data_IF_552372639565
#
_entry.id   IF_552372639565
#
_cell.length_a   1.000
_cell.length_b   1.000
_cell.length_c   1.000
_cell.angle_alpha   90.00
_cell.angle_beta   90.00
_cell.angle_gamma   90.00
#
_symmetry.space_group_name_H-M   'P 1'
#
loop_
_entity.id
_entity.type
_entity.pdbx_description
1 polymer ?
#
# COMPACT_ATOMS: atom_id res chain seq x y z
N UNK A 1 21.23 -28.35 -3.35
CA UNK A 1 20.56 -27.44 -3.81
C UNK A 1 18.80 -27.64 -2.93
N UNK A 2 18.68 -27.05 -1.55
CA UNK A 2 17.07 -27.87 -1.14
C UNK A 2 16.29 -26.64 -1.17
N UNK A 3 15.50 -26.51 -2.25
CA UNK A 3 14.15 -25.40 -2.38
C UNK A 3 13.02 -25.94 -1.68
N UNK A 4 12.71 -25.74 -0.28
CA UNK A 4 11.63 -25.74 0.27
C UNK A 4 10.39 -25.36 -0.28
N UNK A 5 9.46 -25.78 -0.67
CA UNK A 5 8.19 -24.92 -1.58
C UNK A 5 7.24 -24.65 -0.53
N UNK A 6 7.54 -24.12 0.66
CA UNK A 6 6.75 -23.34 1.96
C UNK A 6 6.96 -21.93 2.18
N UNK A 7 6.13 -21.10 2.49
CA UNK A 7 5.72 -20.00 2.40
C UNK A 7 6.78 -19.55 3.81
N UNK A 8 7.50 -18.83 3.92
CA UNK A 8 8.19 -18.20 4.96
C UNK A 8 7.44 -18.20 6.14
N UNK A 9 6.53 -17.44 6.13
CA UNK A 9 5.49 -17.26 7.10
C UNK A 9 5.28 -18.20 8.12
N UNK A 10 5.14 -20.10 7.45
CA UNK A 10 5.13 -21.09 8.26
C UNK A 10 6.44 -21.51 8.57
N UNK A 11 7.45 -20.96 8.61
CA UNK A 11 8.79 -21.65 9.08
C UNK A 11 8.96 -20.32 10.30
N UNK A 12 8.23 -19.64 10.10
CA UNK A 12 8.52 -18.36 11.21
C UNK A 12 7.86 -18.76 12.36
N UNK A 13 6.29 -18.84 12.28
CA UNK A 13 5.43 -19.89 13.16
C UNK A 13 6.12 -20.69 13.69
N UNK A 14 6.69 -21.57 12.89
CA UNK A 14 7.64 -22.95 13.85
C UNK A 14 8.83 -22.60 14.73
N UNK A 15 9.89 -21.76 14.04
CA UNK A 15 10.12 -20.90 14.92
C UNK A 15 10.16 -20.15 16.14
N UNK A 16 8.74 -19.42 16.02
CA UNK A 16 8.39 -18.89 17.25
C UNK A 16 7.70 -19.71 18.62
N UNK A 17 7.02 -20.68 17.74
CA UNK A 17 6.46 -21.77 18.34
C UNK A 17 7.44 -22.71 19.81
N UNK A 18 9.00 -22.97 18.75
CA UNK A 18 9.46 -23.74 18.96
C UNK A 18 10.71 -22.88 20.48
N UNK A 19 10.33 -21.25 20.02
CA UNK A 19 11.52 -20.68 21.24
C UNK A 19 10.97 -19.96 22.03
N UNK A 20 9.15 -20.14 22.10
CA UNK A 20 8.31 -20.17 22.88
C UNK A 20 8.72 -21.66 24.02
N UNK A 21 8.21 -22.49 23.55
CA UNK A 21 8.18 -23.89 24.03
C UNK A 21 9.87 -23.97 25.35
N UNK A 22 10.82 -23.57 24.08
CA UNK A 22 11.96 -23.04 25.03
C UNK A 22 12.29 -22.28 26.67
N UNK A 23 11.72 -21.11 25.67
CA UNK A 23 11.93 -20.28 26.99
C UNK A 23 10.88 -20.68 27.96
N UNK A 24 9.72 -21.30 27.98
CA UNK A 24 8.89 -21.39 29.08
C UNK A 24 9.55 -23.35 30.29
N UNK A 25 9.91 -23.65 29.04
CA UNK A 25 10.73 -24.86 29.76
C UNK A 25 12.49 -24.68 30.64
N UNK A 26 12.78 -23.89 30.09
CA UNK A 26 13.70 -22.77 30.59
C UNK A 26 14.33 -22.96 32.76
N UNK A 27 14.68 -23.58 33.07
CA UNK A 27 14.78 -23.59 34.29
C UNK A 27 15.65 -22.47 35.17
N UNK A 28 16.46 -21.84 34.52
CA UNK A 28 16.75 -20.47 35.14
C UNK A 28 16.49 -19.36 34.32
N UNK A 29 15.87 -17.46 34.83
CA UNK A 29 16.09 -16.08 34.52
C UNK A 29 17.24 -16.08 33.30
N UNK A 30 18.83 -16.82 33.66
CA UNK A 30 19.74 -16.21 32.56
C UNK A 30 19.25 -17.05 31.49
N UNK A 31 18.47 -18.33 31.12
CA UNK A 31 18.26 -18.97 30.02
C UNK A 31 17.49 -18.58 28.80
N UNK A 32 16.48 -17.76 29.82
CA UNK A 32 15.26 -16.92 29.26
C UNK A 32 15.96 -15.74 28.48
N UNK A 33 16.93 -14.88 29.39
CA UNK A 33 17.40 -14.18 28.84
C UNK A 33 18.87 -14.32 27.26
N UNK A 34 19.20 -15.73 27.51
CA UNK A 34 19.98 -15.89 26.70
C UNK A 34 18.97 -16.00 25.23
N UNK A 35 17.92 -16.85 25.50
CA UNK A 35 16.92 -16.98 24.50
C UNK A 35 16.84 -16.03 23.77
N UNK A 36 16.33 -14.72 24.27
CA UNK A 36 15.57 -13.92 24.01
C UNK A 36 16.73 -12.72 23.58
N UNK A 37 17.81 -12.45 23.77
CA UNK A 37 18.67 -11.77 23.76
C UNK A 37 19.34 -11.72 22.04
N UNK A 38 19.68 -12.41 21.50
CA UNK A 38 19.45 -12.58 19.92
C UNK A 38 18.50 -11.53 19.07
N UNK A 39 17.48 -11.85 19.80
CA UNK A 39 16.34 -10.79 19.22
C UNK A 39 16.37 -9.45 19.28
N UNK A 40 16.70 -9.19 20.74
CA UNK A 40 17.38 -7.38 21.04
C UNK A 40 18.40 -7.36 19.61
N UNK A 41 19.52 -7.90 19.36
CA UNK A 41 20.42 -7.67 18.41
C UNK A 41 19.29 -7.26 17.05
N UNK A 42 18.51 -7.97 16.71
CA UNK A 42 18.05 -7.58 15.54
C UNK A 42 17.41 -6.19 15.92
N UNK A 43 16.71 -5.85 16.78
CA UNK A 43 16.27 -4.50 16.95
C UNK A 43 16.80 -3.44 17.04
N UNK A 44 18.06 -3.51 17.98
CA UNK A 44 18.94 -2.68 17.62
C UNK A 44 19.35 -2.42 16.13
N UNK A 45 19.93 -3.30 15.42
CA UNK A 45 20.35 -2.94 14.06
C UNK A 45 19.30 -2.41 12.95
N UNK A 46 18.05 -3.39 12.99
CA UNK A 46 17.13 -3.28 11.67
C UNK A 46 16.14 -2.72 12.13
N UNK A 47 15.67 -1.90 13.01
CA UNK A 47 14.27 -1.71 13.31
C UNK A 47 14.03 -0.27 12.42
N UNK A 48 14.69 0.54 11.81
CA UNK A 48 15.06 1.68 10.76
C UNK A 48 14.54 0.81 9.65
N UNK A 49 15.20 -0.20 9.32
CA UNK A 49 14.96 -1.10 7.89
C UNK A 49 13.52 -1.60 8.41
N UNK A 50 13.32 -1.63 8.87
CA UNK A 50 11.30 -2.52 9.35
C UNK A 50 10.94 -1.42 8.96
N UNK A 51 10.63 -0.30 9.68
CA UNK A 51 9.90 0.63 9.65
C UNK A 51 9.80 1.39 8.30
N UNK A 52 11.03 1.48 7.90
CA UNK A 52 10.99 2.06 6.51
C UNK A 52 10.32 1.13 5.50
N UNK A 53 10.51 -0.01 6.11
CA UNK A 53 9.88 -1.16 4.77
C UNK A 53 8.26 -1.22 5.26
N UNK A 54 7.81 -1.13 6.38
CA UNK A 54 6.19 -0.94 6.34
C UNK A 54 5.32 0.48 6.01
N UNK A 55 6.28 1.53 6.28
CA UNK A 55 6.21 2.94 5.42
C UNK A 55 5.77 2.69 4.27
N UNK A 56 7.53 2.40 3.44
CA UNK A 56 7.06 2.10 2.02
C UNK A 56 6.30 1.18 1.35
N UNK A 57 6.07 0.85 2.34
CA UNK A 57 4.54 -0.47 1.68
C UNK A 57 2.93 0.04 1.83
N UNK A 58 3.17 0.79 2.80
CA UNK A 58 1.95 1.73 3.09
C UNK A 58 1.76 3.01 1.98
N UNK A 59 3.26 3.63 1.53
CA UNK A 59 2.76 4.39 0.83
C UNK A 59 2.56 3.63 -0.65
N UNK A 60 3.50 3.24 -1.09
CA UNK A 60 2.78 1.83 -2.42
C UNK A 60 0.99 1.51 -2.13
N UNK A 61 0.44 1.18 -0.88
CA UNK A 61 -1.32 0.66 -1.05
C UNK A 61 -2.23 2.09 -1.25
N UNK A 62 -0.90 3.67 -0.77
CA UNK A 62 -2.33 4.59 -0.95
C UNK A 62 -1.92 5.35 -2.42
N UNK A 63 -0.65 5.25 -3.12
CA UNK A 63 -0.44 5.51 -4.25
C UNK A 63 -1.27 4.98 -5.31
N UNK A 64 -1.00 3.31 -4.95
CA UNK A 64 -2.39 2.43 -5.80
C UNK A 64 -3.84 2.98 -5.82
N UNK A 65 -4.07 3.34 -5.05
CA UNK A 65 -5.64 3.41 -4.23
C UNK A 65 -5.53 4.84 -4.67
N UNK A 66 -5.03 6.17 -4.86
CA UNK A 66 -5.29 7.20 -5.67
C UNK A 66 -5.25 7.08 -6.90
N UNK A 67 -3.90 6.43 -7.46
CA UNK A 67 -4.21 6.31 -8.58
C UNK A 67 -5.80 5.68 -9.50
N UNK A 68 -6.27 4.66 -8.51
CA UNK A 68 -7.40 3.95 -9.16
C UNK A 68 -8.56 5.25 -9.14
N UNK A 69 -8.41 5.83 -8.61
CA UNK A 69 -9.54 7.21 -7.65
C UNK A 69 -9.32 8.33 -9.01
N UNK A 70 -8.09 8.96 -9.36
CA UNK A 70 -7.46 9.24 -10.21
C UNK A 70 -8.03 8.78 -11.85
N UNK A 71 -7.67 7.10 -12.15
CA UNK A 71 -7.94 6.82 -13.19
C UNK A 71 -9.65 7.11 -13.60
N UNK A 72 -10.50 7.06 -12.79
CA UNK A 72 -11.47 6.59 -12.57
C UNK A 72 -12.20 8.03 -12.49
N UNK A 73 -11.46 9.55 -12.19
CA UNK A 73 -12.05 10.67 -12.36
C UNK A 73 -12.27 10.97 -13.77
N UNK A 74 -13.18 11.56 -14.15
CA UNK A 74 -13.53 12.74 -16.13
C UNK A 74 -12.27 13.53 -15.67
N UNK A 75 -12.03 13.70 -17.15
CA UNK A 75 -11.06 13.95 -17.59
C UNK A 75 -11.55 15.95 -17.84
N UNK A 76 -12.63 15.17 -18.24
CA UNK A 76 -13.74 16.38 -18.69
C UNK A 76 -15.04 16.21 -18.37
N UNK A 77 -15.41 17.43 -17.78
CA UNK A 77 -17.08 17.48 -17.45
C UNK A 77 -17.88 19.02 -18.09
N UNK A 78 -18.82 19.10 -18.61
CA UNK A 78 -19.78 19.41 -19.84
C UNK A 78 -20.24 20.28 -18.92
N UNK A 79 -19.98 21.59 -18.39
CA UNK A 79 -20.29 22.65 -17.29
C UNK A 79 -21.98 22.49 -17.60
N UNK A 80 -22.63 22.46 -18.44
CA UNK A 80 -24.20 23.04 -19.27
C UNK A 80 -25.06 21.67 -18.41
N UNK A 81 -24.55 20.32 -19.36
CA UNK A 81 -25.32 19.41 -18.98
C UNK A 81 -24.67 18.48 -17.98
N UNK A 82 -23.27 18.95 -17.46
CA UNK A 82 -22.85 17.77 -16.51
C UNK A 82 -21.90 16.01 -17.11
N UNK A 83 -22.09 15.79 -18.37
CA UNK A 83 -22.05 15.09 -18.66
C UNK A 83 -19.80 15.12 -19.49
N UNK A 84 -20.05 13.75 -18.83
CA UNK A 84 -18.50 13.38 -18.82
C UNK A 84 -17.62 12.70 -19.36
N UNK A 85 -16.37 12.83 -20.06
CA UNK A 85 -15.92 11.61 -21.04
C UNK A 85 -15.41 10.50 -20.88
N UNK A 86 -16.38 9.98 -18.79
CA UNK A 86 -16.06 8.86 -18.52
C UNK A 86 -17.78 8.45 -18.95
N UNK A 87 -18.76 8.96 -18.87
CA UNK A 87 -20.06 8.72 -19.05
C UNK A 87 -20.38 8.61 -20.35
N UNK A 88 -19.85 9.27 -21.29
CA UNK A 88 -20.06 9.81 -22.59
C UNK A 88 -19.06 9.81 -23.56
N UNK A 89 -18.19 8.72 -23.46
CA UNK A 89 -16.85 8.67 -24.10
C UNK A 89 -16.89 9.03 -25.84
N UNK A 90 -18.22 8.83 -26.01
CA UNK A 90 -18.33 9.00 -27.88
C UNK A 90 -18.01 10.51 -28.23
N UNK A 91 -18.77 11.53 -26.70
CA UNK A 91 -18.49 12.77 -26.85
C UNK A 91 -17.38 13.64 -27.05
N UNK A 92 -17.57 14.78 -28.00
CA UNK A 92 -16.35 15.66 -28.16
C UNK A 92 -16.23 16.88 -27.04
N UNK A 93 -15.46 17.17 -26.63
CA UNK A 93 -15.01 17.96 -25.25
C UNK A 93 -14.29 18.97 -25.83
N UNK A 94 -14.88 20.57 -25.65
CA UNK A 94 -13.86 21.55 -26.41
C UNK A 94 -14.32 22.86 -25.20
N UNK A 95 -12.87 23.25 -25.03
CA UNK A 95 -12.99 24.56 -24.37
C UNK A 95 -13.31 25.52 -24.79
N UNK A 96 -14.13 26.60 -23.89
CA UNK A 96 -14.37 27.67 -24.80
C UNK A 96 -14.29 28.90 -23.63
N UNK A 97 -14.11 30.28 -23.76
CA UNK A 97 -13.68 31.17 -22.88
C UNK A 97 -15.14 31.62 -22.52
N UNK A 98 -15.97 32.09 -21.80
CA UNK A 98 -16.51 32.60 -21.12
C UNK A 98 -16.19 33.48 -20.20
N UNK A 99 -16.71 35.09 -19.74
CA UNK A 99 -16.37 35.66 -19.23
C UNK A 99 -14.94 35.60 -18.55
N UNK A 100 -13.79 35.30 -19.44
CA UNK A 100 -12.49 35.06 -19.36
C UNK A 100 -11.85 33.86 -18.92
N UNK A 101 -12.92 32.92 -18.33
CA UNK A 101 -12.74 31.59 -18.06
C UNK A 101 -12.95 30.80 -18.48
N UNK A 102 -12.46 29.72 -19.08
CA UNK A 102 -12.00 28.38 -19.92
C UNK A 102 -13.14 27.32 -19.04
N UNK A 103 -13.74 26.98 -19.85
CA UNK A 103 -15.22 26.15 -20.00
C UNK A 103 -15.30 25.57 -20.54
N UNK A 104 -15.23 23.82 -20.25
CA UNK A 104 -15.60 22.50 -21.19
C UNK A 104 -16.86 22.68 -21.10
N UNK A 105 -17.16 22.65 -22.54
CA UNK A 105 -18.43 22.46 -23.12
C UNK A 105 -18.35 20.73 -24.25
N UNK A 106 -19.32 20.31 -23.95
CA UNK A 106 -19.48 19.11 -25.08
C UNK A 106 -20.39 19.45 -26.60
N UNK A 107 -19.92 18.67 -27.60
CA UNK A 107 -20.65 18.87 -28.67
C UNK A 107 -22.11 18.75 -28.89
N UNK A 108 -22.89 17.98 -27.81
CA UNK A 108 -24.18 18.30 -27.88
C UNK A 108 -24.80 19.36 -27.02
N UNK A 109 -24.25 20.14 -26.29
CA UNK A 109 -24.42 21.34 -25.76
C UNK A 109 -24.05 22.80 -26.37
N UNK A 110 -23.12 22.76 -27.12
CA UNK A 110 -22.68 23.83 -28.23
C UNK A 110 -22.92 24.68 -29.03
#
# INVERSE_FOLDING_TARGET
MLILPVKVKWLAWLAVGLTAFSFLGAPSWGDRIAIVGPLFNFVLFFRNDLVNSVESRKRRTQFAKQKVERDNAAFHTCNDCGATDKTNPERQFRYKKVDGAAVCICDACR
#
